data_IF_993291663511
#
_entry.id   IF_993291663511
#
_cell.length_a   1.000
_cell.length_b   1.000
_cell.length_c   1.000
_cell.angle_alpha   90.00
_cell.angle_beta   90.00
_cell.angle_gamma   90.00
#
_symmetry.space_group_name_H-M   'P 1'
#
loop_
_entity.id
_entity.type
_entity.pdbx_description
1 polymer ?
#
# COMPACT_ATOMS: atom_id res chain seq x y z
N UNK A 1 -11.38 57.18 4.03
CA UNK A 1 -10.05 57.15 3.47
C UNK A 1 -9.56 55.79 4.15
N UNK A 2 -8.96 54.99 4.37
CA UNK A 2 -8.95 53.79 3.02
C UNK A 2 -8.13 53.26 2.95
N UNK A 3 -7.89 52.25 3.05
CA UNK A 3 -6.83 51.15 2.87
C UNK A 3 -7.81 49.39 3.65
N UNK A 4 -8.58 48.92 2.19
CA UNK A 4 -8.72 47.74 2.32
C UNK A 4 -8.28 46.68 1.52
N UNK A 5 -6.74 46.28 1.85
CA UNK A 5 -5.67 45.53 0.91
C UNK A 5 -6.27 43.89 0.63
N UNK A 6 -7.06 43.93 -0.64
CA UNK A 6 -6.80 43.21 -1.78
C UNK A 6 -6.81 41.48 -1.46
N UNK A 7 -8.25 41.14 -1.53
CA UNK A 7 -8.65 39.68 -1.59
C UNK A 7 -8.62 39.77 -3.10
N UNK A 8 -7.16 39.00 -3.80
CA UNK A 8 -6.78 38.79 -5.22
C UNK A 8 -7.41 37.28 -6.00
N UNK A 9 -8.73 37.29 -6.44
CA UNK A 9 -8.89 36.65 -7.17
C UNK A 9 -7.59 34.99 -7.66
N UNK A 10 -8.45 33.92 -7.15
CA UNK A 10 -8.42 32.87 -7.55
C UNK A 10 -8.85 32.32 -8.73
N UNK A 11 -8.24 32.32 -9.87
CA UNK A 11 -9.41 32.47 -10.93
C UNK A 11 -9.94 30.82 -11.05
N UNK A 12 -11.30 31.06 -11.99
CA UNK A 12 -12.31 29.77 -12.69
C UNK A 12 -11.69 28.64 -13.27
N UNK A 13 -10.57 29.21 -13.93
CA UNK A 13 -9.83 28.76 -15.42
C UNK A 13 -8.88 27.43 -14.66
N UNK A 14 -8.60 27.06 -13.72
CA UNK A 14 -8.11 26.11 -13.11
C UNK A 14 -9.13 24.99 -13.03
N UNK A 15 -10.39 24.99 -12.94
CA UNK A 15 -11.05 23.44 -12.89
C UNK A 15 -10.88 22.81 -13.84
N UNK A 16 -11.01 23.25 -15.11
CA UNK A 16 -11.03 22.52 -16.25
C UNK A 16 -9.80 21.63 -16.09
N UNK A 17 -8.85 21.86 -16.26
CA UNK A 17 -7.33 21.78 -16.47
C UNK A 17 -7.11 20.97 -14.83
N UNK A 18 -7.39 21.07 -14.13
CA UNK A 18 -7.36 19.75 -12.83
C UNK A 18 -8.13 18.72 -13.22
N UNK A 19 -9.50 18.97 -13.29
CA UNK A 19 -10.72 17.55 -13.99
C UNK A 19 -9.42 16.90 -15.42
N UNK A 20 -9.07 17.70 -16.27
CA UNK A 20 -8.92 17.22 -17.16
C UNK A 20 -7.14 16.43 -16.74
N UNK A 21 -6.18 17.07 -15.69
CA UNK A 21 -5.31 15.93 -15.14
C UNK A 21 -5.45 15.02 -14.72
N UNK A 22 -6.66 14.86 -13.56
CA UNK A 22 -7.08 13.94 -13.27
C UNK A 22 -7.10 12.84 -13.83
N UNK A 23 -8.43 13.08 -15.24
CA UNK A 23 -8.78 11.99 -15.91
C UNK A 23 -7.62 11.15 -16.35
N UNK A 24 -6.59 12.23 -16.95
CA UNK A 24 -5.42 11.44 -17.53
C UNK A 24 -4.53 10.58 -16.68
N UNK A 25 -4.51 10.55 -15.43
CA UNK A 25 -3.95 9.76 -14.33
C UNK A 25 -4.39 8.89 -13.95
N UNK A 26 -5.94 9.26 -14.28
CA UNK A 26 -6.65 7.76 -14.16
C UNK A 26 -6.71 6.67 -15.19
N UNK A 27 -6.37 7.06 -16.55
CA UNK A 27 -6.27 6.54 -17.87
C UNK A 27 -5.28 5.90 -17.53
N UNK A 28 -4.21 6.55 -17.28
CA UNK A 28 -2.77 6.12 -17.01
C UNK A 28 -2.64 4.98 -16.27
N UNK A 29 -3.51 4.50 -14.78
CA UNK A 29 -3.20 4.17 -13.72
C UNK A 29 -3.93 2.74 -14.09
N UNK A 30 -5.19 2.91 -14.77
CA UNK A 30 -6.24 1.81 -15.90
C UNK A 30 -5.92 1.20 -16.32
N UNK A 31 -5.43 1.82 -17.64
CA UNK A 31 -4.28 0.97 -18.81
C UNK A 31 -2.92 0.89 -18.54
N UNK A 32 -2.08 1.44 -17.72
CA UNK A 32 -0.68 0.98 -17.91
C UNK A 32 -0.43 0.24 -16.41
N UNK A 33 -0.68 1.22 -15.62
CA UNK A 33 -0.05 0.68 -14.46
C UNK A 33 -0.52 -0.35 -13.69
N UNK A 34 -2.13 -0.82 -13.52
CA UNK A 34 -2.60 -2.00 -13.28
C UNK A 34 -2.05 -2.95 -14.30
N UNK A 35 -2.15 -3.39 -15.53
CA UNK A 35 -2.07 -4.68 -16.46
C UNK A 35 -0.16 -4.71 -15.89
N UNK A 36 0.83 -3.39 -15.80
CA UNK A 36 2.20 -3.94 -15.34
C UNK A 36 2.24 -4.32 -13.97
N UNK A 37 1.48 -4.55 -13.06
CA UNK A 37 1.57 -4.86 -11.98
C UNK A 37 0.93 -6.53 -11.87
N UNK A 38 -0.16 -6.46 -12.63
CA UNK A 38 -0.58 -7.58 -12.83
C UNK A 38 0.57 -8.77 -13.60
N UNK A 39 1.35 -8.12 -14.82
CA UNK A 39 2.42 -8.89 -15.29
C UNK A 39 3.50 -9.02 -14.63
N UNK A 40 3.67 -8.19 -13.73
CA UNK A 40 5.24 -8.35 -12.48
C UNK A 40 4.58 -9.43 -11.52
N UNK A 41 3.42 -9.39 -11.05
CA UNK A 41 2.51 -10.30 -10.05
C UNK A 41 2.55 -11.64 -10.61
N UNK A 42 2.33 -11.82 -11.87
CA UNK A 42 2.15 -13.45 -12.39
C UNK A 42 3.30 -13.55 -12.82
N UNK A 43 4.29 -12.98 -13.67
CA UNK A 43 5.41 -13.47 -13.56
C UNK A 43 6.95 -13.52 -12.89
N UNK A 44 6.34 -12.77 -11.32
CA UNK A 44 7.43 -13.56 -10.24
C UNK A 44 6.83 -14.73 -9.83
N UNK A 45 5.14 -14.86 -10.13
CA UNK A 45 5.10 -16.37 -9.50
C UNK A 45 5.30 -17.85 -10.32
N UNK A 46 5.10 -17.28 -11.81
CA UNK A 46 5.27 -18.38 -12.37
C UNK A 46 6.90 -18.38 -12.03
N UNK A 47 8.10 -17.88 -11.97
CA UNK A 47 9.36 -17.50 -11.76
C UNK A 47 9.75 -18.59 -10.60
N UNK A 48 8.67 -18.51 -9.70
CA UNK A 48 8.51 -19.45 -8.54
C UNK A 48 8.76 -20.58 -8.77
N UNK A 49 7.61 -20.69 -9.81
CA UNK A 49 7.01 -22.30 -10.09
C UNK A 49 7.41 -23.28 -10.39
N UNK A 50 8.98 -22.02 -11.64
CA UNK A 50 9.68 -22.47 -12.63
C UNK A 50 11.12 -22.95 -11.70
N UNK A 51 11.30 -22.18 -11.00
CA UNK A 51 12.55 -22.00 -10.18
C UNK A 51 12.78 -22.53 -8.53
N UNK A 52 11.49 -22.22 -7.62
CA UNK A 52 11.54 -22.81 -6.45
C UNK A 52 11.29 -24.40 -6.30
N UNK A 53 12.18 -25.42 -5.92
CA UNK A 53 11.55 -26.71 -5.75
C UNK A 53 10.49 -27.04 -6.99
N UNK A 54 11.02 -27.65 -8.27
CA UNK A 54 10.28 -27.61 -9.13
C UNK A 54 9.00 -28.95 -9.05
N UNK A 55 10.03 -29.74 -8.46
CA UNK A 55 9.98 -31.71 -8.34
C UNK A 55 9.02 -31.51 -7.22
N UNK A 56 8.70 -30.55 -5.78
CA UNK A 56 8.08 -30.71 -5.41
C UNK A 56 7.04 -29.57 -5.07
N UNK A 57 5.87 -29.69 -5.46
CA UNK A 57 4.99 -28.57 -5.04
C UNK A 57 5.03 -28.35 -3.58
N UNK A 58 5.24 -29.25 -2.61
CA UNK A 58 4.79 -29.43 -1.50
C UNK A 58 5.47 -28.24 -0.74
N UNK A 59 7.11 -28.67 -0.84
CA UNK A 59 8.16 -27.76 -0.65
C UNK A 59 8.09 -26.70 -1.17
N UNK A 60 8.06 -26.39 -2.38
CA UNK A 60 7.61 -25.02 -2.89
C UNK A 60 7.22 -23.96 -2.46
N UNK A 61 5.62 -24.91 -2.15
CA UNK A 61 4.40 -23.90 -0.99
C UNK A 61 4.96 -23.61 0.08
N UNK A 62 5.42 -24.57 0.57
CA UNK A 62 6.24 -24.07 2.13
C UNK A 62 7.36 -23.01 2.42
N UNK A 63 8.03 -23.32 1.38
CA UNK A 63 9.37 -22.33 1.94
C UNK A 63 8.86 -20.81 1.13
N UNK A 64 7.90 -20.85 0.04
CA UNK A 64 7.34 -19.53 -0.47
C UNK A 64 6.73 -18.97 0.62
N UNK A 65 5.62 -19.29 1.63
CA UNK A 65 4.61 -19.26 2.62
C UNK A 65 5.72 -18.66 3.73
N UNK A 66 7.17 -19.58 3.98
CA UNK A 66 8.28 -19.33 4.66
C UNK A 66 8.76 -18.03 4.36
N UNK A 67 9.28 -17.52 3.49
CA UNK A 67 9.84 -16.45 2.80
C UNK A 67 9.16 -15.35 3.02
N UNK A 68 7.65 -15.77 2.86
CA UNK A 68 6.66 -14.38 2.92
C UNK A 68 6.49 -13.96 4.35
N UNK A 69 6.20 -14.76 5.35
CA UNK A 69 5.73 -15.07 6.38
C UNK A 69 6.97 -14.15 7.31
N UNK A 70 8.20 -14.95 7.34
CA UNK A 70 9.44 -14.57 7.85
C UNK A 70 9.63 -13.05 7.06
N UNK A 71 9.86 -12.71 6.05
CA UNK A 71 10.55 -11.51 5.83
C UNK A 71 9.31 -10.32 6.15
N UNK A 72 8.26 -10.69 6.17
CA UNK A 72 6.70 -9.84 6.56
C UNK A 72 7.48 -9.60 8.39
N UNK A 73 7.93 -10.40 8.86
CA UNK A 73 8.15 -10.17 10.60
C UNK A 73 9.33 -9.58 10.48
N UNK A 74 10.51 -9.68 9.54
CA UNK A 74 11.63 -9.33 9.50
C UNK A 74 11.53 -7.64 9.32
N UNK A 75 11.05 -7.15 8.03
CA UNK A 75 10.28 -5.84 7.62
C UNK A 75 9.75 -4.77 8.95
N UNK A 76 9.03 -5.87 9.33
CA UNK A 76 8.09 -5.06 10.64
C UNK A 76 8.80 -4.74 11.56
N UNK A 77 10.01 -5.43 11.94
CA UNK A 77 11.26 -5.49 13.09
C UNK A 77 12.12 -3.99 12.52
N UNK A 78 12.59 -4.01 11.54
CA UNK A 78 13.76 -3.32 10.95
C UNK A 78 12.99 -2.09 10.45
N UNK A 79 11.47 -1.67 10.23
CA UNK A 79 11.17 -0.18 10.11
C UNK A 79 11.90 0.82 10.94
N UNK A 80 12.04 0.81 12.29
CA UNK A 80 12.57 1.97 12.71
C UNK A 80 13.61 1.98 12.82
N UNK A 81 14.81 1.13 12.79
CA UNK A 81 15.90 1.40 12.37
C UNK A 81 16.64 1.64 11.17
N UNK A 82 15.55 1.10 10.19
CA UNK A 82 15.45 1.66 8.39
C UNK A 82 15.59 3.40 8.18
N UNK A 83 14.27 3.85 9.37
CA UNK A 83 13.60 5.36 9.16
C UNK A 83 14.78 5.50 10.25
N UNK A 84 15.19 5.45 10.74
CA UNK A 84 16.58 6.50 11.44
C UNK A 84 17.65 6.49 10.49
N UNK A 85 17.95 5.59 10.06
CA UNK A 85 19.06 5.74 9.05
C UNK A 85 19.34 5.95 7.87
N UNK A 86 17.94 6.12 6.86
CA UNK A 86 17.82 6.66 5.72
C UNK A 86 16.83 8.10 6.19
N UNK A 87 17.30 8.68 7.06
CA UNK A 87 16.27 9.85 7.48
C UNK A 87 16.76 10.86 5.60
N UNK A 88 15.52 10.96 5.16
CA UNK A 88 15.41 11.77 3.38
C UNK A 88 15.63 13.03 3.51
N UNK A 89 16.22 13.88 5.18
CA UNK A 89 16.46 15.23 5.09
C UNK A 89 17.74 15.11 5.20
N UNK A 90 18.20 13.95 6.04
CA UNK A 90 20.12 14.05 5.92
C UNK A 90 20.54 13.86 4.72
N UNK A 91 19.84 12.34 3.93
CA UNK A 91 20.75 11.90 3.39
C UNK A 91 19.68 10.91 2.15
N UNK A 92 19.39 12.04 1.34
CA UNK A 92 18.24 11.96 0.45
C UNK A 92 18.71 11.07 -1.14
N UNK A 93 20.17 10.64 -1.11
CA UNK A 93 20.88 9.72 -2.00
C UNK A 93 20.10 8.53 -1.36
N UNK A 94 20.77 8.21 0.09
CA UNK A 94 21.36 6.87 0.27
C UNK A 94 19.70 6.79 0.76
N UNK A 95 18.68 7.33 1.09
CA UNK A 95 17.06 7.09 1.07
C UNK A 95 16.81 6.70 -0.39
N UNK A 96 16.67 7.81 -0.94
CA UNK A 96 16.40 6.61 -2.44
C UNK A 96 16.99 5.34 -3.07
N UNK A 97 18.26 5.10 -2.93
CA UNK A 97 18.95 3.71 -3.08
C UNK A 97 18.05 2.55 -1.92
N UNK A 98 17.87 2.54 -0.86
CA UNK A 98 17.61 1.85 0.01
C UNK A 98 16.16 1.72 0.00
N UNK A 99 15.01 2.89 -0.14
CA UNK A 99 13.96 2.36 -0.55
C UNK A 99 13.45 1.91 -1.78
N UNK A 100 14.51 2.01 -2.91
CA UNK A 100 14.21 0.87 -4.16
C UNK A 100 14.50 -0.01 -3.49
N UNK A 101 15.70 -0.47 -3.49
CA UNK A 101 15.87 -1.55 -2.90
C UNK A 101 14.75 -2.97 -2.06
N UNK A 102 14.51 -1.77 -0.79
CA UNK A 102 13.57 -2.01 -0.17
C UNK A 102 12.60 -2.79 -0.72
N UNK A 103 11.86 -1.58 -1.52
CA UNK A 103 10.30 -2.10 -2.20
C UNK A 103 10.70 -3.26 -2.97
N UNK A 104 11.53 -3.41 -3.73
CA UNK A 104 12.08 -3.95 -5.04
C UNK A 104 11.82 -5.96 -4.16
N UNK A 105 12.53 -6.10 -2.56
CA UNK A 105 12.90 -6.94 -1.90
C UNK A 105 11.43 -7.09 -1.77
N UNK A 106 10.91 -6.36 -0.73
CA UNK A 106 9.16 -6.62 -0.27
C UNK A 106 8.08 -6.96 -1.35
N UNK A 107 8.37 -6.28 -1.98
CA UNK A 107 7.40 -6.67 -3.69
C UNK A 107 7.07 -8.53 -3.73
N UNK A 108 8.64 -8.89 -3.78
CA UNK A 108 9.14 -10.64 -4.43
C UNK A 108 8.78 -11.50 -2.98
N UNK A 109 9.21 -10.67 -1.80
CA UNK A 109 8.31 -11.05 -0.43
C UNK A 109 6.87 -11.34 -0.38
N UNK A 110 5.97 -10.05 -0.40
CA UNK A 110 5.21 -10.21 -1.00
C UNK A 110 4.35 -11.31 -1.43
N UNK A 111 4.46 -11.26 -3.28
CA UNK A 111 4.37 -12.47 -4.13
C UNK A 111 4.88 -14.06 -3.40
N UNK A 112 5.83 -14.31 -2.77
CA UNK A 112 5.99 -15.68 -2.46
C UNK A 112 4.97 -15.40 -1.17
N UNK A 113 4.37 -14.87 -0.15
CA UNK A 113 3.50 -14.91 1.15
C UNK A 113 2.09 -15.40 0.39
N UNK A 114 1.56 -14.66 -1.05
CA UNK A 114 0.47 -14.79 -1.75
C UNK A 114 0.34 -15.73 -2.13
N UNK A 115 1.47 -16.45 -3.26
CA UNK A 115 1.78 -17.50 -3.50
C UNK A 115 1.26 -18.83 -2.85
N UNK A 116 2.21 -18.41 -1.35
CA UNK A 116 2.27 -20.26 -0.57
C UNK A 116 0.99 -19.77 0.36
N UNK A 117 0.39 -18.78 0.50
CA UNK A 117 -0.58 -18.88 1.07
C UNK A 117 -2.09 -19.45 0.18
N UNK A 118 -1.92 -19.00 -1.28
CA UNK A 118 -3.14 -19.46 -2.28
C UNK A 118 -2.82 -21.06 -2.75
N UNK A 119 -1.70 -21.32 -2.36
CA UNK A 119 -1.30 -22.32 -2.55
C UNK A 119 -1.40 -23.97 -1.85
N UNK A 120 -1.79 -23.43 -0.66
CA UNK A 120 -1.61 -24.20 0.86
C UNK A 120 -3.35 -24.04 0.93
N UNK A 121 -3.73 -22.83 0.67
CA UNK A 121 -5.64 -22.31 0.64
C UNK A 121 -6.30 -23.92 -0.90
N UNK A 122 -5.43 -23.94 -1.74
CA UNK A 122 -5.87 -24.92 -2.84
C UNK A 122 -5.58 -26.36 -2.51
N UNK A 123 -4.31 -26.34 -1.65
CA UNK A 123 -4.32 -27.94 -1.54
C UNK A 123 -5.52 -28.34 -0.29
N UNK A 124 -6.17 -27.37 0.26
CA UNK A 124 -6.89 -28.38 1.86
C UNK A 124 -8.24 -27.93 0.64
N UNK A 125 -8.69 -27.28 0.38
CA UNK A 125 -10.24 -26.95 -0.24
C UNK A 125 -10.27 -27.53 -2.10
N UNK A 126 -9.19 -28.08 -2.20
CA UNK A 126 -9.10 -27.65 -3.76
C UNK A 126 -9.73 -26.44 -5.04
N UNK A 127 -9.84 -26.77 -6.12
CA UNK A 127 -9.77 -25.90 -7.04
C UNK A 127 -10.75 -25.26 -7.74
N UNK A 128 -12.12 -25.99 -7.23
CA UNK A 128 -13.36 -26.42 -7.55
C UNK A 128 -14.07 -24.74 -7.18
N UNK A 129 -15.59 -24.63 -8.00
CA UNK A 129 -16.01 -23.05 -7.77
C UNK A 129 -16.69 -22.92 -6.38
N UNK A 130 -17.29 -24.18 -5.84
CA UNK A 130 -17.31 -24.25 -4.33
C UNK A 130 -16.11 -24.06 -3.74
N UNK A 131 -15.12 -24.31 -3.78
CA UNK A 131 -14.02 -23.95 -2.68
C UNK A 131 -14.12 -22.44 -2.92
N UNK A 132 -13.86 -21.67 -4.24
CA UNK A 132 -13.55 -20.17 -4.75
C UNK A 132 -14.82 -19.83 -3.24
N UNK A 133 -16.26 -20.37 -3.66
CA UNK A 133 -17.57 -19.27 -2.92
C UNK A 133 -17.51 -19.80 -1.41
N UNK A 134 -16.97 -20.56 -1.20
CA UNK A 134 -16.61 -20.61 0.38
C UNK A 134 -15.64 -19.82 0.61
N UNK A 135 -14.25 -19.77 -0.06
CA UNK A 135 -13.35 -18.65 0.26
C UNK A 135 -13.85 -17.79 0.39
N UNK A 136 -14.37 -17.09 -1.07
CA UNK A 136 -14.58 -15.60 -0.42
C UNK A 136 -16.26 -15.39 0.76
N UNK A 137 -16.69 -16.32 1.03
CA UNK A 137 -17.70 -15.95 1.99
C UNK A 137 -17.02 -16.10 3.42
N UNK A 138 -15.54 -16.97 3.97
CA UNK A 138 -14.96 -16.53 5.09
C UNK A 138 -14.48 -15.35 4.79
N UNK A 139 -13.56 -14.56 3.97
CA UNK A 139 -13.34 -13.34 3.68
C UNK A 139 -14.35 -12.97 3.96
N UNK A 140 -14.88 -12.60 3.28
CA UNK A 140 -16.11 -11.53 3.54
C UNK A 140 -16.52 -11.29 4.81
N UNK A 141 -16.79 -12.50 5.81
CA UNK A 141 -17.45 -12.29 7.44
C UNK A 141 -16.08 -12.44 7.87
N UNK A 142 -14.74 -12.38 7.81
CA UNK A 142 -13.66 -12.17 8.42
C UNK A 142 -12.99 -11.06 8.60
N UNK A 143 -13.38 -10.03 7.37
CA UNK A 143 -13.27 -8.84 7.11
C UNK A 143 -14.63 -7.74 7.42
N UNK A 144 -15.83 -8.40 7.42
CA UNK A 144 -16.88 -7.80 8.35
C UNK A 144 -16.85 -7.68 9.96
N UNK A 145 -16.00 -9.25 10.38
CA UNK A 145 -15.85 -8.99 11.83
C UNK A 145 -14.71 -8.18 12.55
N UNK A 146 -13.88 -8.26 11.42
CA UNK A 146 -12.23 -7.56 11.63
C UNK A 146 -12.87 -5.68 11.78
N UNK A 147 -14.29 -5.42 10.90
CA UNK A 147 -14.23 -4.20 10.76
C UNK A 147 -13.11 -3.23 9.41
N UNK A 148 -12.98 -4.53 8.64
CA UNK A 148 -12.00 -4.27 7.23
C UNK A 148 -12.23 -4.46 5.86
N UNK A 149 -13.59 -3.94 5.90
CA UNK A 149 -14.58 -3.89 4.89
C UNK A 149 -13.91 -2.78 3.64
N UNK A 150 -13.21 -1.92 4.23
CA UNK A 150 -13.08 -0.26 3.71
C UNK A 150 -11.61 -0.95 3.03
N UNK A 151 -11.07 -1.67 3.67
CA UNK A 151 -9.74 -2.34 3.06
C UNK A 151 -9.93 -3.11 1.37
N UNK A 152 -11.04 -3.54 1.18
CA UNK A 152 -10.98 -3.74 -0.57
C UNK A 152 -11.10 -2.44 -1.44
N UNK A 153 -11.01 -1.13 -1.38
CA UNK A 153 -10.77 -0.52 -1.80
C UNK A 153 -9.26 -0.49 -2.10
N UNK A 154 -8.78 -1.12 -3.33
CA UNK A 154 -7.31 -0.55 -3.75
C UNK A 154 -7.31 -0.03 -5.20
N UNK A 155 -6.08 0.04 -5.96
CA UNK A 155 -5.84 0.24 -6.97
C UNK A 155 -6.87 -0.73 -8.12
N UNK A 156 -7.34 0.23 -8.84
CA UNK A 156 -7.19 1.71 -10.07
C UNK A 156 -7.91 2.93 -9.20
N UNK A 157 -8.63 2.06 -8.29
CA UNK A 157 -9.64 3.40 -7.83
C UNK A 157 -8.94 4.24 -6.90
N UNK A 158 -7.95 3.73 -6.48
CA UNK A 158 -7.06 4.34 -5.14
C UNK A 158 -5.59 4.68 -5.21
N UNK A 159 -5.26 5.52 -5.22
CA UNK A 159 -4.19 5.67 -6.02
C UNK A 159 -3.15 6.21 -4.97
N UNK A 160 -2.11 5.78 -3.72
CA UNK A 160 -1.42 6.52 -2.96
C UNK A 160 0.09 7.11 -3.44
N UNK A 161 0.13 7.99 -3.48
CA UNK A 161 1.66 8.67 -3.77
C UNK A 161 2.94 8.21 -2.40
N UNK A 162 3.69 7.56 -2.87
CA UNK A 162 4.44 7.32 -1.79
C UNK A 162 4.96 8.97 -1.28
N UNK A 163 5.13 9.02 -0.18
CA UNK A 163 5.77 10.30 0.06
C UNK A 163 7.08 9.67 0.82
N UNK A 164 8.21 10.36 0.89
CA UNK A 164 9.27 10.29 1.79
C UNK A 164 9.49 10.26 2.98
N UNK A 165 8.38 10.92 3.63
CA UNK A 165 8.24 11.01 4.86
C UNK A 165 7.25 9.68 5.63
N UNK A 166 7.70 9.18 6.18
CA UNK A 166 7.48 7.80 6.63
C UNK A 166 7.57 6.77 6.08
N UNK A 167 8.10 6.62 5.07
CA UNK A 167 8.24 5.66 4.04
C UNK A 167 7.96 4.28 4.39
N UNK A 168 9.30 4.15 5.39
CA UNK A 168 9.53 2.61 6.09
C UNK A 168 8.26 2.14 7.11
N UNK A 169 7.82 3.41 7.54
CA UNK A 169 6.64 3.04 8.73
C UNK A 169 5.56 2.64 8.09
N UNK A 170 5.04 0.86 8.75
CA UNK A 170 3.75 1.00 8.58
C UNK A 170 3.09 0.79 10.09
N UNK A 171 1.82 1.81 9.84
CA UNK A 171 1.20 2.15 10.80
C UNK A 171 0.42 0.34 11.49
N UNK A 172 0.51 0.46 12.83
CA UNK A 172 -0.06 -0.64 13.39
C UNK A 172 -1.31 0.05 13.64
N UNK A 173 -2.34 -1.35 14.07
CA UNK A 173 -3.78 -1.03 14.05
C UNK A 173 -3.67 -0.19 15.95
N UNK A 174 -2.60 -0.66 16.65
CA UNK A 174 -2.72 0.54 17.55
C UNK A 174 -2.26 0.83 17.81
N UNK A 175 -1.07 1.96 16.72
CA UNK A 175 -0.53 3.27 16.65
C UNK A 175 -1.65 3.98 16.01
N UNK A 176 -2.06 3.34 15.45
CA UNK A 176 -3.77 4.34 14.92
C UNK A 176 -4.74 4.67 15.76
N UNK A 177 -4.95 4.01 16.42
CA UNK A 177 -6.02 4.24 17.38
C UNK A 177 -5.67 4.82 18.54
N UNK A 178 -4.27 4.85 19.07
CA UNK A 178 -3.18 5.89 20.00
C UNK A 178 -3.33 6.93 19.49
N UNK A 179 -2.97 7.21 18.07
CA UNK A 179 -2.84 8.34 17.35
C UNK A 179 -4.65 9.21 17.31
N UNK A 180 -5.18 8.53 17.00
CA UNK A 180 -6.84 9.01 16.57
C UNK A 180 -7.11 9.15 18.65
N UNK A 181 -6.51 8.73 19.56
CA UNK A 181 -7.11 9.39 20.63
C UNK A 181 -6.02 10.69 21.28
N UNK A 182 -5.35 10.43 20.43
CA UNK A 182 -4.43 12.02 20.88
C UNK A 182 -4.64 13.17 20.39
N UNK A 183 -5.13 13.03 18.87
CA UNK A 183 -6.19 14.18 18.56
C UNK A 183 -7.17 14.22 18.60
N UNK A 184 -7.63 13.36 19.69
CA UNK A 184 -9.41 13.79 19.97
C UNK A 184 -9.18 14.25 21.29
N UNK A 185 -7.91 13.73 22.38
CA UNK A 185 -8.33 14.32 23.04
C UNK A 185 -6.90 16.20 23.74
N UNK A 186 -6.81 16.41 22.19
CA UNK A 186 -6.52 18.04 22.05
C UNK A 186 -6.63 18.58 20.73
N UNK A 187 -7.88 18.99 21.06
CA UNK A 187 -8.15 19.63 19.63
C UNK A 187 -7.58 20.76 18.49
N UNK A 188 -6.27 21.72 19.64
CA UNK A 188 -5.67 22.40 18.51
C UNK A 188 -4.71 21.73 17.92
N UNK A 189 -4.38 20.13 17.96
CA UNK A 189 -3.93 19.49 17.29
C UNK A 189 -4.72 18.74 16.13
N UNK A 190 -6.08 19.21 15.85
CA UNK A 190 -6.85 18.41 15.27
C UNK A 190 -7.02 19.75 13.75
N UNK A 191 -6.66 21.07 14.54
CA UNK A 191 -6.59 21.89 13.50
C UNK A 191 -5.36 22.00 12.46
N UNK A 192 -4.10 21.23 13.00
CA UNK A 192 -3.06 20.87 12.54
C UNK A 192 -2.35 19.66 11.75
N UNK A 193 -3.24 18.81 12.17
CA UNK A 193 -3.82 17.43 11.27
C UNK A 193 -4.73 17.36 10.43
N UNK A 194 -5.43 18.06 10.50
CA UNK A 194 -6.28 18.41 9.17
C UNK A 194 -5.27 19.61 8.41
N UNK A 195 -4.48 20.16 8.60
CA UNK A 195 -3.94 21.11 7.66
C UNK A 195 -2.73 20.69 7.18
N UNK A 196 -1.94 19.19 7.84
CA UNK A 196 -1.03 18.32 7.32
C UNK A 196 -2.18 17.47 6.12
N UNK A 197 -3.45 17.18 6.64
CA UNK A 197 -4.60 16.06 5.66
C UNK A 197 -5.09 16.39 4.88
N UNK A 198 -5.39 17.70 4.78
CA UNK A 198 -6.01 18.90 4.09
C UNK A 198 -4.98 19.66 3.05
N UNK A 199 -3.37 19.78 3.51
CA UNK A 199 -2.46 20.06 1.99
C UNK A 199 -1.97 18.33 1.60
N UNK A 200 -2.30 17.16 2.01
CA UNK A 200 -2.42 15.90 1.61
C UNK A 200 -3.39 16.11 0.54
N UNK A 201 -4.79 16.43 0.82
CA UNK A 201 -5.79 16.27 0.10
C UNK A 201 -5.72 17.57 -1.66
N UNK A 202 -5.28 18.92 -0.80
CA UNK A 202 -5.34 20.25 -1.35
C UNK A 202 -3.58 19.85 -2.54
N UNK A 203 -3.23 18.93 -2.60
CA UNK A 203 -2.05 18.56 -3.65
C UNK A 203 -2.66 17.38 -4.07
N UNK A 204 -3.71 17.09 -3.68
CA UNK A 204 -4.88 15.44 -5.00
C UNK A 204 -6.30 16.49 -5.57
N UNK A 205 -5.86 17.82 -5.77
CA UNK A 205 -6.65 18.80 -7.10
C UNK A 205 -5.95 19.09 -7.52
#
# INVERSE_FOLDING_TARGET
MGESGGAGGGGEWGKPIMGLLGLLDSLLSIFVFAPLVVFYWRGCWQLMDTYLFPENQLYSTFTSLGIGVLSGLLFCLIQGPLASLCDHSRRPILHLLISRFYTLIYCVCVVNHWRGVWNVWDFYTGTSWQSGATSFGIGLLALALTRGLKNILAPPFLVVPDHPVGYFSVPTLFQAEQNCKKILKNPSNFKQSLLEGVSEAHLSY
#
